data_IF_154425409053
#
_entry.id   IF_154425409053
#
_cell.length_a   1.000
_cell.length_b   1.000
_cell.length_c   1.000
_cell.angle_alpha   90.00
_cell.angle_beta   90.00
_cell.angle_gamma   90.00
#
_symmetry.space_group_name_H-M   'P 1'
#
loop_
_entity.id
_entity.type
_entity.pdbx_description
1 polymer ?
#
# COMPACT_ATOMS: atom_id res chain seq x y z
N UNK A 1 -3.76 10.31 15.49
CA UNK A 1 -3.36 10.66 14.15
C UNK A 1 -3.42 8.91 13.29
N UNK A 2 -4.13 8.35 12.34
CA UNK A 2 -3.51 6.98 11.84
C UNK A 2 -2.49 6.84 10.97
N UNK A 3 -1.80 5.84 10.83
CA UNK A 3 -0.36 5.59 10.12
C UNK A 3 -0.85 5.00 9.06
N UNK A 4 -0.06 5.19 7.63
CA UNK A 4 -0.37 4.76 6.64
C UNK A 4 1.45 4.72 6.34
N UNK A 5 1.57 3.08 5.57
CA UNK A 5 2.99 2.47 6.05
C UNK A 5 2.50 2.58 4.22
N UNK A 6 3.92 3.23 3.55
CA UNK A 6 3.64 3.23 2.30
C UNK A 6 5.21 2.12 1.62
N UNK A 7 4.84 1.52 0.68
CA UNK A 7 5.95 -0.09 0.87
C UNK A 7 6.17 0.29 -0.72
N UNK A 8 7.42 1.29 -1.25
CA UNK A 8 7.68 1.48 -3.07
C UNK A 8 8.84 2.42 -2.62
N UNK A 9 9.30 2.91 -3.67
CA UNK A 9 10.50 3.34 -3.87
C UNK A 9 10.18 4.64 -3.76
N UNK A 10 11.28 5.86 -2.99
CA UNK A 10 11.40 7.08 -2.33
C UNK A 10 10.39 7.96 -3.12
N UNK A 11 10.71 8.01 -4.96
CA UNK A 11 9.82 9.10 -5.57
C UNK A 11 7.91 8.72 -5.47
N UNK A 12 7.96 7.45 -5.75
CA UNK A 12 6.58 6.65 -6.08
C UNK A 12 5.58 7.29 -4.06
N UNK A 13 7.01 7.32 -2.70
CA UNK A 13 6.31 7.66 -1.64
C UNK A 13 6.06 9.18 -1.81
N UNK A 14 6.87 9.60 -2.42
CA UNK A 14 6.98 11.56 -2.16
C UNK A 14 5.64 11.76 -3.06
N UNK A 15 5.21 11.42 -3.98
CA UNK A 15 4.07 11.45 -4.65
C UNK A 15 2.72 11.63 -3.90
N UNK A 16 3.03 10.17 -3.22
CA UNK A 16 1.66 9.61 -2.56
C UNK A 16 1.74 10.39 -1.41
N UNK A 17 2.71 10.90 -0.58
CA UNK A 17 2.29 11.51 0.53
C UNK A 17 1.88 13.12 0.62
N UNK A 18 2.05 13.42 -0.44
CA UNK A 18 1.33 15.15 -1.22
C UNK A 18 -0.44 15.11 -0.88
N UNK A 19 -1.29 13.52 -0.73
CA UNK A 19 -1.94 13.47 -0.84
C UNK A 19 -2.61 12.95 0.47
N UNK A 20 -1.97 12.35 1.35
CA UNK A 20 -2.38 11.79 2.34
C UNK A 20 -1.94 12.45 3.65
N UNK A 21 -1.76 13.69 3.90
CA UNK A 21 -1.88 14.85 4.54
C UNK A 21 -1.86 14.26 5.84
N UNK A 22 -3.41 13.43 5.94
CA UNK A 22 -4.40 13.70 6.92
C UNK A 22 -3.59 12.27 8.28
N UNK A 23 -2.28 11.76 7.59
CA UNK A 23 -1.91 10.42 7.97
C UNK A 23 -0.58 10.91 8.23
N UNK A 24 -0.13 10.01 9.10
CA UNK A 24 1.30 9.55 9.61
C UNK A 24 2.01 8.93 8.51
N UNK A 25 2.54 9.00 7.78
CA UNK A 25 3.24 8.70 7.02
C UNK A 25 4.91 7.84 7.48
N UNK A 26 4.88 6.46 6.74
CA UNK A 26 6.26 5.57 6.92
C UNK A 26 6.34 5.31 5.64
N UNK A 27 7.34 4.94 4.89
CA UNK A 27 7.84 4.58 3.64
C UNK A 27 9.22 4.08 3.99
N UNK A 28 8.76 2.59 3.53
CA UNK A 28 9.89 1.95 3.23
C UNK A 28 10.19 1.04 1.71
N UNK A 29 11.48 0.92 1.13
CA UNK A 29 11.50 0.47 -0.10
C UNK A 29 11.89 -1.63 0.06
N UNK A 30 12.47 -2.07 1.42
CA UNK A 30 13.16 -2.90 1.50
C UNK A 30 12.12 -3.65 2.24
N UNK A 31 11.95 -4.73 2.46
CA UNK A 31 10.99 -5.94 3.30
C UNK A 31 11.75 -5.84 4.23
N UNK A 32 12.86 -6.15 4.40
CA UNK A 32 13.56 -6.31 5.79
C UNK A 32 13.21 -4.94 7.05
N UNK A 33 12.67 -3.99 6.29
CA UNK A 33 12.26 -2.69 6.79
C UNK A 33 10.81 -2.87 7.26
N UNK A 34 10.07 -3.49 6.04
CA UNK A 34 8.97 -3.31 5.96
C UNK A 34 8.52 -4.23 7.57
N UNK A 35 8.63 -5.61 7.32
CA UNK A 35 7.95 -6.78 8.53
C UNK A 35 8.40 -5.72 9.75
N UNK A 36 9.50 -5.42 10.38
CA UNK A 36 9.52 -4.97 11.47
C UNK A 36 8.39 -4.28 12.11
N UNK A 37 8.69 -2.95 10.90
CA UNK A 37 7.28 -1.87 11.33
C UNK A 37 6.14 -2.31 11.37
N UNK A 38 5.54 -3.43 10.47
CA UNK A 38 4.35 -3.70 10.84
C UNK A 38 3.65 -4.71 12.02
N UNK A 39 4.81 -5.63 12.87
CA UNK A 39 4.83 -6.10 13.83
C UNK A 39 4.87 -5.25 15.17
N UNK A 40 5.71 -4.00 14.93
CA UNK A 40 5.73 -2.84 16.00
C UNK A 40 4.67 -1.99 15.93
N UNK A 41 3.73 -1.79 14.85
CA UNK A 41 2.33 -0.84 15.18
C UNK A 41 1.71 -1.20 13.71
N UNK A 42 0.55 -1.69 14.04
CA UNK A 42 -0.17 -1.67 13.21
C UNK A 42 -1.47 -0.70 12.60
N UNK A 43 -1.09 -0.28 11.47
CA UNK A 43 -1.30 0.85 10.63
C UNK A 43 -2.52 0.63 10.18
N UNK A 44 -3.48 1.79 9.71
CA UNK A 44 -4.44 1.49 9.30
C UNK A 44 -4.66 1.40 7.96
N UNK A 45 -3.76 1.09 6.83
CA UNK A 45 -3.84 0.67 5.64
C UNK A 45 -2.10 0.41 5.15
N UNK A 46 -1.63 -0.41 4.84
CA UNK A 46 -0.90 -0.45 3.84
C UNK A 46 -0.55 -0.40 2.03
N UNK A 47 -0.04 0.48 1.88
CA UNK A 47 -0.18 0.98 0.26
C UNK A 47 1.34 0.36 -0.50
N UNK A 48 0.87 -0.68 -1.15
CA UNK A 48 2.11 -1.40 -1.70
C UNK A 48 2.31 -0.73 -3.18
N UNK A 49 3.53 0.17 -3.49
CA UNK A 49 3.60 0.50 -4.95
C UNK A 49 5.06 0.23 -5.04
N UNK A 50 5.11 -1.12 -5.60
CA UNK A 50 6.28 -1.46 -6.21
C UNK A 50 6.54 -2.34 -7.43
N UNK A 51 6.91 -2.55 -8.16
CA UNK A 51 7.16 -3.15 -9.95
C UNK A 51 7.00 -4.82 -9.62
N UNK A 52 6.81 -5.55 -10.24
CA UNK A 52 7.17 -7.00 -10.79
C UNK A 52 6.67 -7.48 -9.27
N UNK A 53 7.57 -8.77 -9.17
CA UNK A 53 7.39 -9.59 -7.89
C UNK A 53 7.63 -9.26 -6.41
N UNK A 54 8.34 -8.20 -6.49
CA UNK A 54 8.32 -6.91 -5.22
C UNK A 54 7.41 -6.54 -5.08
N UNK A 55 6.29 -6.10 -5.66
CA UNK A 55 4.80 -5.76 -5.31
C UNK A 55 4.02 -6.80 -4.44
N UNK A 56 4.17 -7.92 -5.10
CA UNK A 56 3.39 -9.74 -4.52
C UNK A 56 4.02 -9.90 -3.05
N UNK A 57 5.21 -10.33 -3.60
CA UNK A 57 5.85 -10.20 -2.12
C UNK A 57 5.50 -9.13 -0.89
N UNK A 58 5.44 -8.20 -0.72
CA UNK A 58 5.10 -7.22 0.26
C UNK A 58 3.81 -7.49 0.50
N UNK A 59 2.99 -7.26 -0.27
CA UNK A 59 1.36 -7.41 -0.01
C UNK A 59 1.12 -9.03 0.65
N UNK A 60 2.14 -10.04 0.46
CA UNK A 60 2.19 -11.56 1.00
C UNK A 60 3.04 -11.27 2.14
N UNK A 61 3.51 -10.58 2.90
CA UNK A 61 3.74 -10.39 3.71
C UNK A 61 3.14 -9.64 4.71
N UNK A 62 2.13 -8.91 4.12
CA UNK A 62 1.36 -7.82 5.03
C UNK A 62 0.70 -9.07 5.50
N UNK A 63 -0.24 -10.02 4.60
CA UNK A 63 -1.16 -10.37 5.20
C UNK A 63 -1.06 -12.00 6.02
N UNK A 64 0.78 -12.24 5.54
CA UNK A 64 0.65 -13.08 6.66
C UNK A 64 0.86 -12.44 8.27
N UNK A 65 1.11 -11.00 8.51
CA UNK A 65 0.89 -11.02 9.80
C UNK A 65 -0.37 -10.15 10.14
N UNK A 66 -1.06 -9.73 9.19
CA UNK A 66 -2.76 -8.99 9.18
C UNK A 66 -3.47 -10.00 7.95
N UNK A 67 -3.87 -10.35 8.16
CA UNK A 67 -5.09 -11.13 6.97
C UNK A 67 -6.29 -10.21 6.28
N UNK A 68 -6.49 -9.30 7.53
CA UNK A 68 -7.64 -8.38 6.88
C UNK A 68 -7.25 -6.95 7.14
N UNK A 69 -6.24 -6.69 7.18
CA UNK A 69 -5.37 -4.96 7.22
C UNK A 69 -5.85 -4.40 5.84
N UNK A 70 -6.55 -3.14 5.41
CA UNK A 70 -6.49 -2.58 4.19
C UNK A 70 -5.08 -2.87 3.87
N UNK A 71 -5.46 -2.97 1.86
CA UNK A 71 -4.07 -2.94 0.85
C UNK A 71 -4.86 -2.51 -0.10
N UNK A 72 -4.04 -1.54 -0.77
CA UNK A 72 -4.29 -0.81 -1.85
C UNK A 72 -2.57 -1.12 -2.25
N UNK A 73 -2.72 -1.88 -3.41
CA UNK A 73 -1.71 -2.14 -4.31
C UNK A 73 -1.57 -1.65 -5.86
N UNK A 74 -0.64 -1.22 -6.07
CA UNK A 74 -0.33 -0.24 -7.36
C UNK A 74 0.56 -1.07 -8.21
N UNK A 75 0.69 -2.12 -9.32
CA UNK A 75 1.81 -2.81 -9.76
C UNK A 75 1.68 -2.18 -11.03
N UNK A 76 3.05 -2.15 -11.98
CA UNK A 76 3.04 -2.40 -13.28
C UNK A 76 2.65 -3.18 -14.24
N UNK A 77 2.02 -4.50 -13.61
CA UNK A 77 1.66 -5.61 -14.23
C UNK A 77 0.39 -5.88 -14.29
N UNK A 78 -0.67 -5.88 -14.71
CA UNK A 78 -2.00 -6.43 -14.91
C UNK A 78 -2.00 -7.81 -14.45
N UNK A 79 -0.82 -8.55 -14.54
CA UNK A 79 -0.66 -10.11 -14.23
C UNK A 79 -0.91 -10.72 -13.01
N UNK A 80 -0.87 -9.72 -12.40
CA UNK A 80 -1.05 -9.95 -11.10
C UNK A 80 -2.42 -9.60 -10.32
N UNK A 81 -3.32 -9.17 -11.22
CA UNK A 81 -4.78 -9.02 -10.68
C UNK A 81 -5.39 -9.83 -9.95
N UNK A 82 -5.04 -11.95 -10.74
CA UNK A 82 -5.44 -12.69 -9.88
C UNK A 82 -4.80 -12.86 -8.29
N UNK A 83 -3.60 -12.25 -8.51
CA UNK A 83 -3.15 -12.77 -7.31
C UNK A 83 -3.69 -11.77 -5.97
N UNK A 84 -3.80 -10.20 -6.46
CA UNK A 84 -4.76 -9.30 -5.76
C UNK A 84 -6.32 -10.01 -5.22
N UNK A 85 -6.51 -10.42 -6.06
CA UNK A 85 -8.23 -10.94 -5.50
C UNK A 85 -8.01 -11.89 -4.76
N UNK A 86 -6.81 -12.77 -4.80
CA UNK A 86 -7.07 -14.23 -3.68
C UNK A 86 -6.01 -13.68 -2.33
N UNK A 87 -5.28 -12.48 -2.67
CA UNK A 87 -5.02 -12.13 -1.05
C UNK A 87 -5.51 -10.83 -0.29
N UNK A 88 -6.63 -10.98 -1.20
CA UNK A 88 -7.96 -10.08 -0.28
C UNK A 88 -7.46 -8.59 -1.07
N UNK A 89 -6.69 -8.21 -1.24
CA UNK A 89 -6.60 -6.54 -1.65
C UNK A 89 -7.64 -5.69 -1.85
N UNK A 90 -7.73 -4.71 -1.12
CA UNK A 90 -8.90 -4.00 -1.27
C UNK A 90 -8.97 -3.46 -2.70
N UNK A 91 -7.50 -2.85 -2.62
CA UNK A 91 -7.78 -2.22 -4.46
C UNK A 91 -6.26 -1.91 -5.12
N UNK A 92 -6.89 -2.86 -6.17
CA UNK A 92 -5.73 -3.10 -7.07
C UNK A 92 -5.46 -2.03 -8.77
N UNK A 93 -4.34 -1.59 -8.83
CA UNK A 93 -4.05 -0.67 -9.77
C UNK A 93 -2.91 -0.36 -10.94
N UNK A 94 -3.22 -0.18 -11.95
CA UNK A 94 -1.81 -0.15 -12.38
C UNK A 94 -1.19 1.41 -12.19
N UNK A 95 0.29 1.10 -12.43
CA UNK A 95 0.94 2.35 -12.19
C UNK A 95 1.04 2.85 -13.58
N UNK A 96 1.45 4.05 -14.19
CA UNK A 96 1.93 5.10 -13.15
C UNK A 96 1.02 5.56 -11.78
N UNK A 97 1.57 5.78 -10.59
CA UNK A 97 0.65 6.57 -9.61
C UNK A 97 0.13 7.66 -9.78
N UNK A 98 -0.67 8.08 -9.52
CA UNK A 98 -0.98 9.82 -9.72
C UNK A 98 -2.17 10.25 -8.95
N UNK A 99 -3.28 11.62 -8.73
CA UNK A 99 -3.69 12.09 -8.02
C UNK A 99 -4.99 11.08 -8.06
N UNK A 100 -5.54 10.97 -9.37
CA UNK A 100 -6.93 10.15 -9.61
C UNK A 100 -7.05 9.24 -8.83
N UNK A 101 -5.84 8.46 -8.85
CA UNK A 101 -5.79 6.65 -8.29
C UNK A 101 -6.16 6.77 -7.08
N UNK A 102 -4.79 7.83 -6.67
CA UNK A 102 -4.93 8.37 -5.06
C UNK A 102 -6.18 8.82 -4.31
N UNK A 103 -6.99 9.38 -4.81
CA UNK A 103 -8.46 10.16 -4.71
C UNK A 103 -9.08 8.94 -4.67
N UNK A 104 -8.92 8.34 -5.63
CA UNK A 104 -10.29 6.65 -5.98
C UNK A 104 -9.96 5.88 -5.21
N UNK A 105 -8.80 5.97 -4.54
CA UNK A 105 -8.15 4.76 -3.57
C UNK A 105 -9.00 5.20 -1.87
N UNK A 106 -8.68 6.64 -2.10
CA UNK A 106 -9.14 7.55 -0.66
C UNK A 106 -10.60 7.52 -0.60
N UNK A 107 -11.57 7.88 -1.57
CA UNK A 107 -12.77 7.31 -1.61
C UNK A 107 -13.50 6.48 -0.93
N UNK A 108 -12.74 5.59 -1.78
CA UNK A 108 -13.69 3.85 -1.91
C UNK A 108 -13.20 3.21 -0.94
N UNK A 109 -12.69 3.27 -0.11
CA UNK A 109 -12.07 2.98 0.41
C UNK A 109 -12.15 3.24 1.82
N UNK A 110 -12.58 4.11 2.26
CA UNK A 110 -12.80 5.04 3.41
C UNK A 110 -11.66 5.51 4.38
N UNK A 111 -10.60 5.11 3.76
CA UNK A 111 -9.39 5.99 4.35
C UNK A 111 -8.90 6.82 5.07
N UNK A 112 -10.11 7.91 5.06
CA UNK A 112 -10.52 9.82 5.53
C UNK A 112 -10.39 9.63 6.52
N UNK A 113 -9.44 10.36 7.21
CA UNK A 113 -9.54 10.57 8.50
C UNK A 113 -11.26 10.78 9.21
N UNK A 114 -11.17 10.31 9.99
CA UNK A 114 -12.90 10.51 11.38
C UNK A 114 -13.14 11.81 10.93
#
# INVERSE_FOLDING_TARGET
MKTIILYGYPGECEISEQYLKEYKIQCFSEQEELVPALMETRPAAVWVIMEKAAGMEGVIAVRRIYPDLPVIWFSNDGGFAPQAYRLHVNYFMLMPINEDKIMTALKKYGFHAP
#
